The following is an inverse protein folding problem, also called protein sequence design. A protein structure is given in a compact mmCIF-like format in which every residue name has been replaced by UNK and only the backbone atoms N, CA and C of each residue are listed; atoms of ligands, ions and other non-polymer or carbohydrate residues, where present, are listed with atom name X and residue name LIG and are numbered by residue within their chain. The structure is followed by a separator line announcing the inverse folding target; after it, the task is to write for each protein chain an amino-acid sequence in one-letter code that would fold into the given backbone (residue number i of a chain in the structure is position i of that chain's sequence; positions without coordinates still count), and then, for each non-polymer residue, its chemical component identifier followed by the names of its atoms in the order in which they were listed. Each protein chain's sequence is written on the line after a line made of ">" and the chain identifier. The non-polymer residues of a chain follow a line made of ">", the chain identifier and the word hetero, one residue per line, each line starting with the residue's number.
data_IF_915150249906
#
_entry.id   IF_915150249906
#
_cell.length_a   1.000
_cell.length_b   1.000
_cell.length_c   1.000
_cell.angle_alpha   90.00
_cell.angle_beta   90.00
_cell.angle_gamma   90.00
#
_symmetry.space_group_name_H-M   'P 1'
#
loop_
_entity.id
_entity.type
_entity.pdbx_description
1 polymer ?
#
# COMPACT_ATOMS: atom_id res chain seq x y z
N UNK A 1 -18.23 -12.66 -13.99
CA UNK A 1 -17.45 -12.68 -14.83
C UNK A 1 -17.47 -14.61 -15.14
N UNK A 2 -17.03 -15.30 -14.63
CA UNK A 2 -16.30 -16.31 -14.68
C UNK A 2 -17.66 -17.58 -15.62
N UNK A 3 -19.05 -17.43 -15.76
CA UNK A 3 -19.16 -18.11 -17.16
C UNK A 3 -19.17 -17.72 -18.29
N UNK A 4 -19.16 -16.51 -18.63
CA UNK A 4 -18.96 -15.79 -19.78
C UNK A 4 -17.65 -16.49 -20.56
N UNK A 5 -16.41 -15.73 -19.42
CA UNK A 5 -15.36 -16.89 -20.00
C UNK A 5 -14.98 -18.33 -20.46
N UNK A 6 -16.14 -18.96 -19.27
CA UNK A 6 -16.25 -20.58 -19.87
C UNK A 6 -16.94 -20.81 -21.23
N UNK A 7 -17.65 -20.04 -21.13
CA UNK A 7 -18.68 -19.80 -22.60
C UNK A 7 -17.63 -19.93 -23.44
N UNK A 8 -17.23 -18.08 -23.87
CA UNK A 8 -16.71 -17.78 -24.69
C UNK A 8 -15.19 -19.17 -25.12
N UNK A 9 -14.20 -19.73 -23.92
CA UNK A 9 -13.31 -21.09 -24.38
C UNK A 9 -13.83 -21.53 -25.00
N UNK A 10 -15.10 -22.49 -24.39
CA UNK A 10 -15.95 -23.67 -25.23
C UNK A 10 -16.52 -23.63 -26.54
N UNK A 11 -16.78 -22.33 -27.18
CA UNK A 11 -17.19 -21.73 -28.21
C UNK A 11 -15.71 -21.75 -29.03
N UNK A 12 -14.71 -21.10 -29.04
CA UNK A 12 -13.39 -21.36 -29.27
C UNK A 12 -12.77 -22.69 -29.36
N UNK A 13 -12.92 -23.22 -28.67
CA UNK A 13 -12.54 -24.92 -28.70
C UNK A 13 -13.92 -25.68 -29.92
N UNK A 14 -14.89 -25.53 -30.16
CA UNK A 14 -16.02 -25.40 -30.95
C UNK A 14 -15.06 -25.12 -32.58
N UNK A 15 -15.06 -23.88 -32.53
CA UNK A 15 -14.91 -23.79 -33.66
C UNK A 15 -13.48 -24.14 -34.34
N UNK A 16 -12.91 -24.62 -33.32
CA UNK A 16 -11.19 -24.45 -33.51
C UNK A 16 -10.90 -26.46 -34.21
N UNK A 17 -12.16 -26.63 -33.55
CA UNK A 17 -11.82 -28.24 -34.17
C UNK A 17 -12.89 -28.69 -35.04
N UNK A 18 -13.60 -27.37 -35.59
CA UNK A 18 -14.54 -27.49 -36.69
C UNK A 18 -13.12 -26.89 -38.00
N UNK A 19 -12.04 -26.36 -37.64
CA UNK A 19 -10.86 -25.41 -38.68
C UNK A 19 -9.95 -26.98 -38.53
N UNK A 20 -9.88 -27.79 -38.13
CA UNK A 20 -8.77 -28.24 -38.24
C UNK A 20 -9.80 -29.65 -38.68
N UNK A 21 -11.05 -29.81 -38.37
CA UNK A 21 -11.37 -31.29 -39.20
C UNK A 21 -11.39 -30.59 -40.90
N UNK A 22 -12.02 -29.21 -41.31
CA UNK A 22 -11.96 -28.29 -42.55
C UNK A 22 -10.80 -28.70 -43.06
N UNK A 23 -9.26 -28.63 -42.00
CA UNK A 23 -7.91 -27.90 -42.90
C UNK A 23 -7.63 -30.30 -43.58
N UNK A 24 -8.18 -30.60 -42.61
CA UNK A 24 -7.51 -32.44 -42.52
C UNK A 24 -8.23 -32.53 -44.14
N UNK A 25 -9.68 -32.30 -44.55
CA UNK A 25 -10.63 -32.05 -45.78
C UNK A 25 -10.30 -31.86 -46.80
N UNK A 26 -9.53 -30.56 -46.44
CA UNK A 26 -8.66 -29.83 -47.42
C UNK A 26 -6.91 -30.12 -48.01
N UNK A 27 -6.83 -31.20 -47.51
CA UNK A 27 -5.46 -31.79 -47.65
C UNK A 27 -4.26 -30.83 -47.49
N UNK A 28 -4.81 -29.85 -46.52
CA UNK A 28 -3.76 -28.89 -45.96
C UNK A 28 -2.96 -29.20 -44.61
N UNK A 29 -3.23 -30.53 -44.36
CA UNK A 29 -2.51 -31.22 -43.16
C UNK A 29 -1.35 -30.97 -42.96
N UNK A 30 -0.43 -31.01 -43.73
CA UNK A 30 0.61 -31.11 -43.98
C UNK A 30 1.60 -29.80 -44.82
N UNK A 31 0.82 -28.76 -44.43
CA UNK A 31 1.65 -27.21 -44.13
C UNK A 31 1.79 -26.97 -42.84
N UNK A 32 2.98 -26.62 -42.67
CA UNK A 32 3.77 -26.37 -41.46
C UNK A 32 2.98 -24.71 -40.70
N UNK A 33 2.54 -23.83 -41.73
CA UNK A 33 1.92 -22.78 -40.95
C UNK A 33 0.94 -22.76 -40.48
N UNK A 34 0.04 -23.98 -40.93
CA UNK A 34 -1.43 -24.51 -41.09
C UNK A 34 -1.14 -25.38 -39.52
N UNK A 35 -0.55 -26.22 -39.55
CA UNK A 35 0.08 -26.70 -38.17
C UNK A 35 1.08 -25.83 -37.12
N UNK A 36 1.29 -24.94 -36.97
CA UNK A 36 1.37 -23.73 -35.77
C UNK A 36 0.45 -23.20 -35.72
N UNK A 37 -0.20 -22.77 -36.98
CA UNK A 37 -1.70 -21.92 -36.37
C UNK A 37 -2.81 -23.07 -35.62
N UNK A 38 -2.87 -24.47 -35.95
CA UNK A 38 -3.13 -24.89 -34.80
C UNK A 38 -3.10 -25.79 -33.57
N UNK A 39 -1.46 -25.74 -33.56
CA UNK A 39 -0.66 -25.73 -32.08
C UNK A 39 -1.40 -24.57 -31.29
N UNK A 40 -1.23 -23.30 -31.52
CA UNK A 40 -1.16 -21.97 -30.96
C UNK A 40 -2.78 -21.81 -30.35
N UNK A 41 -4.01 -22.57 -31.64
CA UNK A 41 -5.04 -22.26 -31.67
C UNK A 41 -5.26 -23.35 -29.99
N UNK A 42 -5.04 -24.66 -29.78
CA UNK A 42 -5.26 -25.64 -29.14
C UNK A 42 -4.46 -25.48 -27.91
N UNK A 43 -3.76 -24.76 -27.88
CA UNK A 43 -2.95 -24.31 -26.49
C UNK A 43 -3.71 -23.24 -25.71
N UNK A 44 -4.50 -21.89 -26.46
CA UNK A 44 -5.13 -20.79 -26.17
C UNK A 44 -5.93 -21.60 -25.28
N UNK A 45 -6.34 -22.91 -26.03
CA UNK A 45 -7.90 -23.14 -25.29
C UNK A 45 -7.71 -23.98 -24.08
N UNK A 46 -6.23 -24.34 -23.64
CA UNK A 46 -5.98 -25.22 -22.86
C UNK A 46 -5.96 -26.50 -23.14
N UNK A 47 -6.07 -26.88 -24.55
CA UNK A 47 -5.94 -28.10 -25.11
C UNK A 47 -4.40 -28.75 -25.59
N UNK A 48 -3.64 -28.38 -24.62
CA UNK A 48 -2.20 -28.62 -25.10
C UNK A 48 -2.04 -30.03 -25.66
N UNK A 49 -2.53 -30.88 -25.02
CA UNK A 49 -2.50 -32.36 -25.41
C UNK A 49 -3.07 -32.75 -26.82
N UNK A 50 -3.91 -31.83 -27.79
CA UNK A 50 -3.76 -31.80 -29.07
C UNK A 50 -2.97 -31.40 -30.11
N UNK A 51 -2.32 -30.42 -29.41
CA UNK A 51 -1.42 -29.54 -29.85
C UNK A 51 0.42 -30.58 -30.09
N UNK A 52 0.26 -31.15 -29.15
CA UNK A 52 1.26 -32.07 -29.11
C UNK A 52 1.10 -33.39 -29.79
N UNK A 53 0.18 -33.82 -29.89
CA UNK A 53 -0.12 -34.76 -30.64
C UNK A 53 0.29 -34.84 -32.27
N UNK A 54 -0.29 -33.63 -32.43
CA UNK A 54 -0.32 -32.48 -33.94
C UNK A 54 0.98 -32.56 -34.01
N UNK A 55 2.29 -31.85 -33.01
CA UNK A 55 3.50 -31.47 -33.30
C UNK A 55 4.30 -32.51 -33.55
N UNK A 56 4.01 -33.83 -32.51
CA UNK A 56 4.65 -35.07 -33.01
C UNK A 56 4.53 -35.76 -34.28
N UNK A 57 3.62 -35.36 -35.12
CA UNK A 57 3.26 -35.92 -36.52
C UNK A 57 4.22 -35.11 -37.30
N UNK A 58 4.25 -34.20 -37.09
CA UNK A 58 5.02 -32.80 -38.26
C UNK A 58 6.17 -33.34 -38.62
N UNK A 59 6.60 -33.58 -39.77
CA UNK A 59 7.57 -33.91 -40.53
C UNK A 59 8.41 -33.13 -40.96
N UNK A 60 8.42 -31.99 -40.94
CA UNK A 60 9.14 -30.59 -40.21
C UNK A 60 8.92 -29.33 -39.61
N UNK A 61 9.47 -29.09 -38.21
CA UNK A 61 9.55 -28.20 -37.43
C UNK A 61 10.27 -27.06 -37.17
N UNK A 62 10.11 -26.81 -37.57
CA UNK A 62 10.73 -24.76 -37.59
C UNK A 62 10.50 -24.18 -35.96
N UNK A 63 11.46 -23.10 -35.80
CA UNK A 63 11.21 -22.39 -34.29
C UNK A 63 9.86 -22.05 -33.87
N UNK A 64 9.37 -21.93 -34.85
CA UNK A 64 8.06 -21.45 -34.53
C UNK A 64 6.71 -22.14 -33.82
N UNK A 65 6.98 -23.57 -34.46
CA UNK A 65 6.28 -24.90 -33.87
C UNK A 65 6.52 -25.35 -32.79
N UNK A 66 8.04 -25.08 -31.90
CA UNK A 66 8.96 -25.74 -31.01
C UNK A 66 8.46 -24.77 -30.31
N UNK A 67 8.85 -23.28 -30.33
CA UNK A 67 8.12 -22.13 -29.47
C UNK A 67 6.52 -22.54 -29.09
N UNK A 68 6.07 -22.64 -30.11
CA UNK A 68 4.32 -23.07 -30.07
C UNK A 68 4.04 -23.88 -28.74
N UNK A 69 4.52 -24.92 -29.03
CA UNK A 69 4.54 -25.99 -28.25
C UNK A 69 5.11 -26.38 -26.62
N UNK A 70 6.24 -25.43 -26.74
CA UNK A 70 6.84 -25.19 -24.98
C UNK A 70 5.74 -24.01 -24.83
N UNK A 71 5.32 -22.56 -24.91
CA UNK A 71 4.78 -21.87 -24.62
C UNK A 71 3.17 -22.42 -24.20
N UNK A 72 2.84 -23.51 -25.31
CA UNK A 72 1.67 -24.23 -24.67
C UNK A 72 1.12 -24.85 -23.33
N UNK A 73 2.49 -25.92 -23.23
CA UNK A 73 2.68 -26.81 -22.20
C UNK A 73 3.40 -26.04 -20.84
N UNK A 74 4.03 -25.00 -21.10
CA UNK A 74 4.00 -23.98 -19.51
C UNK A 74 2.77 -23.15 -19.69
N UNK A 75 1.55 -22.72 -20.52
CA UNK A 75 0.76 -22.05 -20.26
C UNK A 75 -0.02 -23.12 -19.50
N UNK A 76 -0.38 -24.11 -19.77
CA UNK A 76 -1.15 -24.93 -18.61
C UNK A 76 -1.06 -25.76 -17.47
N UNK A 77 0.45 -25.45 -17.28
CA UNK A 77 0.97 -25.65 -16.00
C UNK A 77 1.83 -26.88 -16.13
N UNK A 78 2.46 -27.76 -17.47
CA UNK A 78 3.30 -28.69 -17.71
C UNK A 78 4.64 -28.44 -17.89
N UNK A 79 5.16 -27.67 -16.36
CA UNK A 79 6.46 -26.87 -17.16
C UNK A 79 7.55 -28.14 -16.98
N UNK A 80 7.67 -29.34 -16.46
CA UNK A 80 8.71 -30.40 -17.00
C UNK A 80 8.31 -30.77 -18.34
N UNK A 81 7.34 -31.21 -18.72
CA UNK A 81 6.92 -31.30 -20.06
C UNK A 81 7.88 -30.28 -21.03
N UNK A 82 7.15 -29.02 -20.30
CA UNK A 82 8.18 -27.87 -21.64
C UNK A 82 9.04 -27.82 -21.58
N UNK A 83 9.70 -28.10 -19.85
CA UNK A 83 11.26 -27.92 -20.02
C UNK A 83 11.81 -29.00 -21.06
N UNK A 84 11.63 -30.27 -20.69
CA UNK A 84 11.80 -31.75 -21.47
C UNK A 84 11.81 -31.47 -23.37
N UNK A 85 10.88 -30.66 -24.26
CA UNK A 85 10.66 -30.57 -25.30
C UNK A 85 11.75 -29.45 -25.43
N UNK A 86 11.87 -28.21 -24.73
CA UNK A 86 13.35 -27.47 -24.94
C UNK A 86 14.12 -27.89 -24.69
N UNK A 87 14.58 -28.64 -24.21
CA UNK A 87 16.06 -29.48 -23.59
C UNK A 87 16.19 -29.96 -25.22
N UNK A 88 15.21 -30.43 -25.95
CA UNK A 88 15.53 -31.28 -26.74
C UNK A 88 15.78 -30.32 -28.40
N UNK A 89 15.30 -29.15 -27.95
CA UNK A 89 15.63 -27.67 -29.49
C UNK A 89 17.19 -27.54 -29.75
N UNK A 90 17.56 -28.05 -30.80
CA UNK A 90 18.73 -27.68 -31.39
C UNK A 90 18.98 -25.75 -31.58
N UNK A 91 18.11 -25.28 -31.63
CA UNK A 91 18.46 -23.81 -31.72
C UNK A 91 17.17 -23.35 -30.53
N UNK A 92 17.58 -22.63 -29.48
CA UNK A 92 16.89 -21.43 -28.60
C UNK A 92 16.41 -20.81 -28.80
N UNK A 93 15.38 -19.37 -29.23
CA UNK A 93 15.44 -18.17 -29.29
C UNK A 93 15.20 -17.73 -27.68
N UNK A 94 15.46 -16.73 -28.22
CA UNK A 94 15.11 -15.73 -27.05
C UNK A 94 13.75 -15.56 -26.72
N UNK A 95 12.97 -16.01 -27.17
CA UNK A 95 11.31 -15.77 -26.63
C UNK A 95 11.00 -17.21 -26.20
N UNK A 96 11.64 -18.12 -26.62
CA UNK A 96 11.51 -19.14 -25.95
C UNK A 96 12.15 -19.56 -24.58
N UNK A 97 13.44 -18.69 -24.35
CA UNK A 97 14.29 -19.07 -22.81
C UNK A 97 13.00 -18.14 -21.88
N UNK A 98 12.77 -17.05 -22.89
CA UNK A 98 11.62 -15.99 -21.98
C UNK A 98 10.22 -16.80 -21.93
N UNK A 99 9.91 -17.10 -22.42
CA UNK A 99 8.59 -18.09 -21.77
C UNK A 99 8.92 -19.04 -21.00
N UNK A 100 9.74 -20.03 -21.19
CA UNK A 100 9.92 -20.90 -19.84
C UNK A 100 10.81 -20.21 -18.52
N UNK A 101 11.31 -19.40 -18.39
CA UNK A 101 11.80 -18.35 -17.30
C UNK A 101 10.22 -18.00 -16.94
N UNK A 102 9.58 -17.00 -17.12
CA UNK A 102 8.21 -16.74 -17.07
C UNK A 102 6.83 -17.60 -16.52
N UNK A 103 7.32 -18.73 -16.92
CA UNK A 103 6.37 -20.40 -16.39
C UNK A 103 7.07 -20.62 -15.11
N UNK A 104 8.36 -20.56 -14.90
CA UNK A 104 8.70 -20.92 -13.37
C UNK A 104 8.52 -19.78 -12.54
N UNK A 105 8.52 -18.68 -12.82
CA UNK A 105 8.82 -17.45 -12.29
C UNK A 105 6.80 -17.52 -11.84
N UNK A 106 6.41 -17.98 -12.51
CA UNK A 106 4.33 -17.77 -12.37
C UNK A 106 4.14 -19.47 -11.96
N UNK A 107 4.99 -20.83 -11.31
CA UNK A 107 5.36 -21.40 -11.04
C UNK A 107 5.51 -21.78 -9.71
N UNK A 108 6.30 -20.13 -9.21
CA UNK A 108 6.79 -19.91 -8.06
C UNK A 108 8.05 -21.09 -7.85
N UNK A 109 8.75 -21.43 -9.11
CA UNK A 109 9.96 -21.84 -8.97
C UNK A 109 11.34 -20.66 -9.78
N UNK A 110 11.80 -20.23 -8.78
CA UNK A 110 11.97 -19.36 -8.67
C UNK A 110 13.98 -19.27 -9.08
N UNK A 111 14.54 -20.83 -8.39
CA UNK A 111 15.68 -21.08 -8.52
C UNK A 111 16.06 -21.41 -9.96
N UNK A 112 14.81 -22.83 -10.29
CA UNK A 112 14.34 -22.93 -12.04
C UNK A 112 14.65 -21.99 -12.99
N UNK A 113 13.79 -21.04 -12.61
CA UNK A 113 13.95 -19.86 -13.31
C UNK A 113 14.96 -19.07 -13.06
N UNK A 114 15.99 -19.06 -12.08
CA UNK A 114 17.61 -18.50 -12.30
C UNK A 114 18.38 -18.81 -12.72
N UNK A 115 18.48 -20.32 -12.79
CA UNK A 115 19.21 -21.27 -13.38
C UNK A 115 19.13 -21.24 -14.83
N UNK A 116 18.06 -21.22 -15.26
CA UNK A 116 17.91 -20.57 -16.83
C UNK A 116 18.13 -19.58 -17.47
N UNK A 117 17.86 -18.13 -16.48
CA UNK A 117 18.08 -17.09 -16.71
C UNK A 117 19.77 -16.70 -16.95
N UNK A 118 20.59 -17.19 -15.74
CA UNK A 118 21.90 -17.51 -16.38
C UNK A 118 22.23 -17.97 -16.96
N UNK A 119 22.11 -19.27 -17.65
CA UNK A 119 22.20 -19.93 -18.59
C UNK A 119 22.56 -18.95 -20.00
N UNK A 120 21.10 -17.89 -20.06
CA UNK A 120 21.13 -16.95 -21.37
C UNK A 120 22.46 -16.37 -21.95
N UNK A 121 22.90 -16.86 -23.48
CA UNK A 121 23.88 -15.76 -24.13
C UNK A 121 23.48 -14.45 -24.10
N UNK A 122 22.43 -14.17 -24.64
CA UNK A 122 22.00 -13.39 -24.78
C UNK A 122 20.73 -12.73 -24.17
N UNK A 123 20.33 -11.83 -23.66
CA UNK A 123 19.28 -11.02 -23.14
C UNK A 123 18.61 -9.80 -23.50
N UNK A 124 17.47 -10.03 -23.51
CA UNK A 124 16.47 -8.48 -23.40
C UNK A 124 15.85 -7.54 -22.68
N UNK A 125 15.32 -6.95 -22.56
CA UNK A 125 14.87 -6.12 -21.16
C UNK A 125 13.57 -7.30 -20.62
N UNK A 126 12.61 -7.91 -21.56
CA UNK A 126 11.40 -8.76 -21.09
C UNK A 126 12.53 -10.19 -20.05
N UNK A 127 13.61 -10.66 -20.46
CA UNK A 127 14.46 -11.32 -19.95
C UNK A 127 14.51 -10.92 -18.55
N UNK A 128 15.17 -9.33 -17.98
CA UNK A 128 15.27 -9.00 -17.21
C UNK A 128 14.01 -8.69 -16.07
N UNK A 129 13.05 -8.45 -16.98
CA UNK A 129 12.10 -7.80 -15.93
C UNK A 129 11.33 -9.11 -16.06
N UNK A 130 11.32 -10.24 -16.39
CA UNK A 130 10.51 -11.30 -16.19
C UNK A 130 11.17 -11.66 -15.04
N UNK A 131 12.55 -11.66 -14.62
CA UNK A 131 13.20 -12.51 -13.47
C UNK A 131 12.72 -11.36 -11.99
N UNK A 132 13.27 -9.86 -12.40
CA UNK A 132 12.95 -9.17 -11.71
C UNK A 132 11.58 -9.19 -10.82
N UNK A 133 10.31 -8.85 -11.70
CA UNK A 133 9.41 -8.74 -11.76
C UNK A 133 8.69 -10.12 -10.55
N UNK A 134 9.72 -11.26 -11.15
CA UNK A 134 9.25 -12.46 -9.88
C UNK A 134 9.34 -12.69 -8.82
N UNK A 135 11.17 -11.46 -8.62
CA UNK A 135 11.65 -11.31 -7.22
C UNK A 135 10.57 -10.77 -6.73
N UNK A 136 10.04 -9.59 -7.24
CA UNK A 136 9.55 -8.52 -6.84
C UNK A 136 7.67 -9.13 -6.16
N UNK A 137 7.21 -9.71 -7.08
CA UNK A 137 6.22 -10.58 -6.50
C UNK A 137 5.99 -11.46 -5.46
N UNK A 138 7.39 -12.04 -4.94
CA UNK A 138 7.59 -13.10 -3.52
C UNK A 138 7.99 -12.08 -2.55
N UNK A 139 8.17 -11.03 -2.91
CA UNK A 139 8.55 -9.89 -2.09
C UNK A 139 10.14 -10.30 -1.25
N UNK A 140 10.95 -10.76 -2.61
CA UNK A 140 12.33 -10.92 -2.51
C UNK A 140 13.03 -10.22 -3.09
N UNK A 141 12.94 -8.58 -2.51
CA UNK A 141 13.50 -7.45 -2.81
C UNK A 141 14.89 -7.11 -2.91
N UNK A 142 15.69 -7.65 -2.27
CA UNK A 142 17.02 -7.89 -2.07
C UNK A 142 17.79 -8.35 -3.45
N UNK A 143 16.94 -9.94 -4.06
CA UNK A 143 17.45 -10.06 -5.22
C UNK A 143 17.16 -9.57 -6.26
N UNK A 144 15.67 -9.01 -5.96
CA UNK A 144 15.07 -7.98 -7.22
C UNK A 144 16.90 -6.40 -7.68
N UNK A 145 16.92 -6.27 -6.72
CA UNK A 145 17.50 -5.33 -6.34
C UNK A 145 19.32 -5.80 -7.06
N UNK A 146 19.64 -6.62 -6.53
CA UNK A 146 20.90 -7.49 -7.73
C UNK A 146 20.68 -7.76 -9.14
N UNK A 147 19.82 -8.01 -9.17
CA UNK A 147 19.38 -7.92 -10.97
C UNK A 147 19.10 -6.58 -11.45
N UNK A 148 18.48 -5.95 -10.89
CA UNK A 148 18.25 -4.34 -11.23
C UNK A 148 19.25 -3.68 -11.87
N UNK A 149 20.75 -3.79 -10.81
CA UNK A 149 21.90 -3.11 -11.01
C UNK A 149 22.52 -3.69 -11.86
N UNK A 150 22.50 -5.34 -11.75
CA UNK A 150 23.59 -5.67 -13.16
C UNK A 150 22.52 -5.47 -14.59
N UNK A 151 21.66 -5.04 -14.73
CA UNK A 151 21.08 -5.31 -15.75
C UNK A 151 22.15 -3.44 -16.84
N UNK A 152 22.12 -3.90 -17.91
CA UNK A 152 22.69 -2.97 -18.46
C UNK A 152 21.71 -1.66 -18.73
N UNK A 153 22.19 -0.34 -18.69
CA UNK A 153 21.14 1.18 -18.16
C UNK A 153 20.89 0.97 -19.75
N UNK A 154 21.13 0.65 -21.16
CA UNK A 154 20.57 0.85 -22.08
C UNK A 154 19.37 -0.27 -22.30
N UNK A 155 19.36 -1.23 -21.63
CA UNK A 155 18.20 -2.19 -21.81
C UNK A 155 17.24 -1.80 -20.81
N UNK A 156 17.36 -1.15 -19.69
CA UNK A 156 16.50 -0.32 -18.60
C UNK A 156 15.40 0.15 -19.02
N UNK A 157 14.12 -0.16 -19.11
CA UNK A 157 12.97 0.69 -19.66
C UNK A 157 12.04 0.32 -18.45
N UNK A 158 11.12 1.87 -19.01
CA UNK A 158 9.36 1.59 -17.69
C UNK A 158 9.42 0.68 -17.41
N UNK A 159 8.75 -0.25 -17.68
CA UNK A 159 9.20 -1.51 -17.08
C UNK A 159 9.73 -2.21 -15.99
N UNK A 160 10.70 -2.18 -16.22
CA UNK A 160 12.52 -2.43 -15.29
C UNK A 160 11.84 -1.26 -13.98
N UNK A 161 11.58 0.08 -14.03
CA UNK A 161 11.27 0.79 -13.51
C UNK A 161 10.42 0.79 -12.87
N UNK A 162 9.09 0.70 -13.12
CA UNK A 162 8.16 0.31 -12.17
C UNK A 162 7.99 -0.94 -11.25
N UNK A 163 8.70 -1.89 -12.13
CA UNK A 163 8.58 -2.93 -11.49
C UNK A 163 9.50 -2.96 -9.44
N UNK A 164 10.42 -1.81 -9.80
CA UNK A 164 11.21 -1.42 -8.63
C UNK A 164 10.36 -0.64 -7.57
N UNK A 165 9.56 0.05 -8.58
CA UNK A 165 8.56 1.30 -7.76
C UNK A 165 7.92 0.61 -7.01
N UNK A 166 6.66 -0.45 -7.82
CA UNK A 166 6.00 -1.27 -7.17
C UNK A 166 6.65 -2.19 -5.85
N UNK A 167 7.51 -3.00 -6.31
CA UNK A 167 8.23 -3.44 -4.78
C UNK A 167 8.77 -2.40 -4.31
N UNK A 168 9.20 -1.42 -3.68
CA UNK A 168 9.24 -0.60 -2.83
C UNK A 168 8.64 0.01 -2.13
N UNK A 169 7.25 0.47 -2.61
CA UNK A 169 5.76 0.98 -2.70
C UNK A 169 5.27 -0.21 -1.83
N UNK A 170 5.40 -1.53 -1.78
CA UNK A 170 4.32 -2.59 -1.18
C UNK A 170 5.16 -2.83 0.25
N UNK A 171 6.32 -2.17 0.22
CA UNK A 171 7.51 -2.34 1.13
C UNK A 171 7.94 -1.32 2.04
N UNK A 172 6.83 -0.11 1.69
CA UNK A 172 7.04 1.18 2.64
C UNK A 172 8.48 1.74 2.32
N UNK A 173 9.69 1.27 1.30
CA UNK A 173 10.63 1.85 1.23
C UNK A 173 11.01 3.14 0.26
N UNK A 174 10.45 3.95 0.64
CA UNK A 174 9.90 5.03 0.20
C UNK A 174 11.59 6.32 -0.15
N UNK A 175 12.44 5.58 0.14
CA UNK A 175 13.62 6.50 0.14
C UNK A 175 14.40 5.86 -1.44
N UNK A 176 13.97 4.61 -1.68
CA UNK A 176 14.53 3.91 -2.83
C UNK A 176 13.73 4.15 -3.96
N UNK A 177 12.29 4.27 -4.06
CA UNK A 177 11.15 5.32 -4.56
C UNK A 177 12.04 6.21 -5.47
N UNK A 178 12.05 7.17 -4.22
CA UNK A 178 12.69 8.49 -5.04
C UNK A 178 14.09 8.48 -5.85
N UNK A 179 14.90 7.63 -5.06
CA UNK A 179 16.32 7.01 -5.89
C UNK A 179 15.95 6.27 -7.13
N UNK A 180 15.31 5.39 -7.07
CA UNK A 180 14.87 4.89 -8.75
C UNK A 180 14.11 5.79 -9.36
N UNK A 181 13.63 7.03 -9.27
CA UNK A 181 12.93 8.21 -10.05
C UNK A 181 13.88 9.22 -10.46
N UNK A 182 15.32 9.38 -9.26
CA UNK A 182 16.48 9.83 -9.89
C UNK A 182 17.02 9.05 -10.98
N UNK A 183 17.19 7.67 -10.91
CA UNK A 183 17.74 7.02 -11.99
C UNK A 183 17.23 7.58 -13.32
N UNK A 184 15.80 6.95 -13.50
CA UNK A 184 14.76 7.15 -14.47
C UNK A 184 15.05 8.55 -15.28
N UNK A 185 15.10 9.79 -14.36
CA UNK A 185 15.57 11.32 -14.57
C UNK A 185 16.94 11.35 -15.23
N UNK A 186 17.89 9.99 -14.99
CA UNK A 186 19.23 10.67 -15.34
C UNK A 186 19.38 9.45 -16.60
N UNK A 187 18.63 8.92 -16.57
CA UNK A 187 18.52 7.90 -18.26
C UNK A 187 17.40 8.49 -19.07
N UNK A 188 16.47 9.53 -18.84
CA UNK A 188 15.38 10.71 -19.55
C UNK A 188 14.65 9.52 -20.37
N UNK A 189 14.21 8.46 -19.00
CA UNK A 189 12.97 7.65 -18.89
C UNK A 189 11.80 8.63 -18.33
N UNK A 190 10.70 8.40 -19.00
CA UNK A 190 9.87 9.31 -18.95
C UNK A 190 8.59 8.20 -17.72
N UNK A 191 8.37 9.03 -16.78
CA UNK A 191 7.67 8.33 -15.95
C UNK A 191 6.33 8.25 -16.42
N UNK A 192 5.64 7.46 -16.26
CA UNK A 192 3.88 7.24 -16.26
C UNK A 192 2.95 7.58 -15.24
N UNK A 193 1.62 7.55 -15.06
CA UNK A 193 1.20 7.97 -14.16
C UNK A 193 1.42 7.09 -13.00
N UNK A 194 1.48 6.03 -12.67
CA UNK A 194 1.34 5.12 -11.82
C UNK A 194 3.08 5.36 -10.80
N UNK A 195 4.00 5.18 -11.66
CA UNK A 195 5.60 6.10 -10.88
C UNK A 195 5.23 7.37 -10.53
N UNK A 196 4.14 8.42 -11.15
CA UNK A 196 4.10 9.92 -10.41
C UNK A 196 3.29 9.47 -9.55
N UNK A 197 2.33 8.72 -9.16
CA UNK A 197 1.56 9.05 -8.03
C UNK A 197 2.39 8.14 -6.75
N UNK A 198 3.38 7.08 -7.08
CA UNK A 198 4.23 6.39 -6.20
C UNK A 198 5.11 7.84 -5.70
N UNK A 199 5.87 8.11 -6.41
CA UNK A 199 7.03 8.90 -6.09
C UNK A 199 6.49 10.02 -5.54
N UNK A 200 5.13 10.87 -5.87
CA UNK A 200 4.57 11.54 -4.48
C UNK A 200 4.09 11.12 -3.47
N UNK A 201 3.71 9.69 -3.30
CA UNK A 201 3.57 9.31 -1.80
C UNK A 201 4.97 9.11 -1.51
N UNK A 202 5.95 8.43 -1.70
CA UNK A 202 7.11 8.73 -1.28
C UNK A 202 7.64 10.01 -0.94
N UNK A 203 7.40 11.22 -1.59
CA UNK A 203 7.90 12.70 -1.30
C UNK A 203 7.46 12.34 -0.02
N UNK A 204 5.86 12.74 0.44
CA UNK A 204 4.73 13.06 1.20
C UNK A 204 5.53 12.24 2.55
N UNK A 205 5.74 11.29 2.76
CA UNK A 205 6.73 10.50 3.72
C UNK A 205 7.55 10.68 4.42
N UNK A 206 8.65 11.02 3.25
CA UNK A 206 9.97 11.45 3.48
C UNK A 206 10.12 13.55 3.34
N UNK A 207 8.90 14.11 3.21
CA UNK A 207 9.05 15.33 3.44
C UNK A 207 9.96 16.09 2.67
N UNK A 208 10.14 15.41 1.64
CA UNK A 208 10.90 15.84 0.45
C UNK A 208 10.14 16.30 -0.94
N UNK A 209 9.97 17.79 -0.66
CA UNK A 209 9.07 19.35 -1.51
C UNK A 209 9.82 19.48 -2.34
N UNK A 210 11.40 19.53 -2.31
CA UNK A 210 12.08 19.75 -3.94
C UNK A 210 11.57 18.53 -5.04
N UNK A 211 11.58 17.44 -4.48
CA UNK A 211 11.41 16.06 -5.60
C UNK A 211 9.60 16.30 -6.10
N UNK A 212 8.57 16.88 -4.96
CA UNK A 212 7.79 16.90 -5.24
C UNK A 212 7.35 18.13 -6.42
N UNK A 213 7.78 19.26 -5.91
CA UNK A 213 7.96 20.69 -7.10
C UNK A 213 8.32 20.18 -8.24
N UNK A 214 9.25 19.22 -8.35
CA UNK A 214 10.19 18.80 -9.65
C UNK A 214 8.91 18.03 -10.40
N UNK A 215 8.66 17.22 -9.60
CA UNK A 215 7.14 16.11 -10.26
C UNK A 215 6.01 17.07 -10.82
N UNK A 216 5.78 17.95 -10.10
CA UNK A 216 4.67 18.83 -10.51
C UNK A 216 5.00 19.99 -11.44
N UNK A 217 5.92 20.26 -11.40
CA UNK A 217 6.56 21.03 -12.89
C UNK A 217 7.01 20.08 -13.85
N UNK A 218 7.04 18.73 -13.66
CA UNK A 218 6.93 17.45 -14.95
C UNK A 218 5.60 17.65 -15.56
N UNK A 219 4.50 17.77 -15.00
CA UNK A 219 3.18 17.43 -15.03
C UNK A 219 2.86 18.43 -15.88
N UNK A 220 3.06 19.49 -15.37
CA UNK A 220 2.70 21.27 -15.93
C UNK A 220 3.48 21.26 -17.29
N UNK A 221 4.46 20.74 -17.76
CA UNK A 221 5.56 21.38 -19.01
C UNK A 221 5.16 20.11 -19.79
N UNK A 222 4.63 18.77 -19.53
CA UNK A 222 4.28 17.75 -20.50
C UNK A 222 2.55 17.76 -20.66
N UNK A 223 1.92 18.45 -20.32
CA UNK A 223 0.39 18.88 -20.36
C UNK A 223 0.00 17.35 -19.83
N UNK A 224 0.18 16.68 -19.01
CA UNK A 224 -0.36 15.63 -17.99
C UNK A 224 -1.64 16.27 -17.37
N UNK A 225 -2.61 15.42 -17.92
CA UNK A 225 -4.06 15.87 -17.22
C UNK A 225 -4.30 15.34 -15.99
N UNK A 226 -4.74 16.03 -15.03
CA UNK A 226 -4.58 15.74 -13.81
C UNK A 226 -6.08 15.54 -12.94
N UNK A 227 -6.25 13.84 -12.96
CA UNK A 227 -7.26 13.12 -12.66
C UNK A 227 -7.36 13.10 -11.00
N UNK A 228 -8.52 13.08 -10.24
CA UNK A 228 -8.53 12.59 -9.25
C UNK A 228 -7.79 11.80 -8.28
N UNK A 229 -6.94 11.42 -8.70
CA UNK A 229 -5.92 10.26 -7.38
C UNK A 229 -4.44 11.09 -8.20
N UNK A 230 -4.02 11.92 -9.13
CA UNK A 230 -2.99 12.49 -9.20
C UNK A 230 -3.25 13.64 -8.38
N UNK A 231 -4.12 14.57 -8.45
CA UNK A 231 -4.40 15.34 -8.10
C UNK A 231 -4.79 15.13 -6.01
N UNK A 232 -5.12 14.31 -5.42
CA UNK A 232 -5.20 13.90 -4.14
C UNK A 232 -3.65 13.83 -3.47
N UNK A 233 -3.17 13.03 -4.73
CA UNK A 233 -1.74 12.50 -4.50
C UNK A 233 -0.56 13.53 -4.16
N UNK A 234 -0.70 14.41 -4.88
CA UNK A 234 -0.21 16.13 -4.95
C UNK A 234 -0.66 16.83 -3.93
N UNK A 235 -1.76 16.80 -3.47
CA UNK A 235 -2.66 17.53 -2.51
C UNK A 235 -1.99 17.34 -1.03
N UNK A 236 -1.41 15.78 -1.00
CA UNK A 236 -1.22 15.19 0.20
C UNK A 236 0.68 15.22 0.58
N UNK A 237 1.26 15.47 -0.79
CA UNK A 237 2.30 15.52 -1.10
C UNK A 237 3.04 16.66 -0.44
N UNK A 238 2.30 18.01 -1.35
CA UNK A 238 2.07 19.57 -0.79
C UNK A 238 1.92 19.61 0.99
N UNK A 239 0.46 19.35 1.30
CA UNK A 239 -0.08 19.32 2.60
C UNK A 239 1.24 18.80 3.52
N UNK A 240 1.93 17.98 3.42
CA UNK A 240 2.65 16.65 4.53
C UNK A 240 4.02 17.53 4.39
N UNK A 241 4.39 18.18 3.35
CA UNK A 241 5.99 18.39 2.98
C UNK A 241 5.68 20.42 4.04
N UNK A 242 4.30 20.63 4.69
CA UNK A 242 4.23 22.15 5.03
C UNK A 242 3.83 22.97 4.26
N UNK A 243 3.24 22.80 3.04
CA UNK A 243 3.08 23.65 2.14
C UNK A 243 1.32 23.96 1.54
N UNK A 244 0.43 24.02 2.83
CA UNK A 244 -0.29 24.44 3.11
C UNK A 244 -1.13 24.70 1.60
N UNK A 245 -1.01 25.55 1.50
CA UNK A 245 -1.18 27.25 0.12
C UNK A 245 -1.17 26.42 -1.36
N UNK A 246 -0.33 25.75 -1.41
CA UNK A 246 0.12 25.22 -2.81
C UNK A 246 -0.92 23.77 -2.89
N UNK A 247 -1.21 23.01 -1.83
CA UNK A 247 -2.16 21.90 -1.52
C UNK A 247 -3.91 22.73 -2.03
N UNK A 248 -3.74 23.47 -1.00
CA UNK A 248 -5.20 24.33 -1.76
C UNK A 248 -5.12 24.61 -2.93
N UNK A 249 -4.55 25.17 -4.12
CA UNK A 249 -4.31 25.60 -4.98
C UNK A 249 -4.40 24.45 -5.98
N UNK A 250 -3.90 23.20 -5.68
CA UNK A 250 -3.67 21.82 -6.71
C UNK A 250 -5.38 21.79 -6.05
N UNK A 251 -6.11 21.92 -5.03
CA UNK A 251 -7.52 21.15 -5.10
C UNK A 251 -8.62 21.71 -5.56
N UNK A 252 -8.38 23.32 -5.50
CA UNK A 252 -8.98 24.24 -6.39
C UNK A 252 -8.95 23.74 -7.47
N UNK A 253 -7.39 23.85 -8.57
CA UNK A 253 -7.60 23.30 -9.77
C UNK A 253 -8.58 21.74 -10.11
N UNK A 254 -8.38 21.60 -9.59
CA UNK A 254 -9.13 19.84 -9.63
C UNK A 254 -10.66 20.16 -10.10
N UNK A 255 -10.62 19.44 -11.68
CA UNK A 255 -11.80 19.50 -12.34
C UNK A 255 -13.15 18.70 -11.56
N UNK A 256 -12.66 16.94 -11.48
CA UNK A 256 -13.38 16.45 -10.51
C UNK A 256 -12.47 15.87 -9.64
N UNK A 257 -13.35 15.77 -8.27
CA UNK A 257 -12.98 15.50 -6.88
C UNK A 257 -13.78 14.17 -6.51
N UNK A 258 -12.78 13.87 -6.07
CA UNK A 258 -13.51 12.61 -5.60
C UNK A 258 -13.48 12.60 -3.99
N UNK A 259 -14.24 11.55 -3.05
CA UNK A 259 -14.20 11.43 -2.26
C UNK A 259 -13.21 11.72 -0.99
N UNK A 260 -12.28 10.90 -1.73
CA UNK A 260 -10.57 10.58 -1.23
C UNK A 260 -10.04 12.03 -1.70
N UNK A 261 -10.35 12.80 -2.45
CA UNK A 261 -9.71 14.41 -2.55
C UNK A 261 -10.37 15.10 -1.43
N UNK A 262 -11.34 14.80 -1.25
CA UNK A 262 -12.58 15.64 0.02
C UNK A 262 -11.61 15.47 0.91
N UNK A 263 -11.59 14.16 1.63
CA UNK A 263 -10.94 13.72 3.06
C UNK A 263 -9.75 14.40 3.06
N UNK A 264 -8.84 14.03 1.74
CA UNK A 264 -7.09 14.62 1.98
C UNK A 264 -7.40 15.77 2.54
N UNK A 265 -8.25 16.95 1.49
CA UNK A 265 -8.18 18.49 1.77
C UNK A 265 -8.49 18.50 3.35
N UNK A 266 -9.94 18.14 4.13
CA UNK A 266 -10.32 18.11 5.08
C UNK A 266 -9.38 17.88 6.39
N UNK A 267 -8.60 16.49 5.82
CA UNK A 267 -7.77 15.87 6.81
C UNK A 267 -6.69 16.97 7.18
N UNK A 268 -5.83 17.78 5.59
CA UNK A 268 -4.65 18.49 5.57
C UNK A 268 -5.23 19.68 6.15
N UNK A 269 -5.85 20.10 6.31
CA UNK A 269 -6.24 21.65 6.61
C UNK A 269 -6.82 21.56 8.48
N UNK A 270 -6.84 20.17 8.60
CA UNK A 270 -7.28 20.10 10.20
C UNK A 270 -5.91 19.90 10.93
N UNK A 271 -5.28 19.05 10.30
CA UNK A 271 -3.59 18.83 10.98
C UNK A 271 -2.73 20.23 10.93
N UNK A 272 -2.93 20.74 9.50
CA UNK A 272 -2.52 22.45 9.78
C UNK A 272 -3.21 23.37 11.04
N UNK A 273 -3.66 22.96 11.32
CA UNK A 273 -4.95 24.07 12.41
C UNK A 273 -6.16 25.18 11.60
N UNK A 274 -6.58 24.58 10.53
CA UNK A 274 -7.19 25.31 9.76
C UNK A 274 -8.26 25.24 10.02
N UNK A 275 -9.19 24.76 10.97
CA UNK A 275 -10.11 23.44 11.24
C UNK A 275 -11.65 24.44 10.78
N UNK A 276 -11.58 25.74 10.87
CA UNK A 276 -13.01 26.31 9.98
C UNK A 276 -12.84 26.43 8.29
N UNK A 277 -11.99 26.29 7.69
CA UNK A 277 -11.45 26.08 6.60
C UNK A 277 -11.99 24.56 6.30
N UNK A 278 -11.32 23.66 6.58
CA UNK A 278 -12.06 22.47 6.70
C UNK A 278 -13.26 21.79 6.60
N UNK A 279 -13.67 22.77 7.93
CA UNK A 279 -15.41 22.60 7.81
C UNK A 279 -16.02 23.31 6.91
N UNK A 280 -15.13 24.25 6.15
CA UNK A 280 -15.85 24.99 4.96
C UNK A 280 -16.56 24.23 3.67
N UNK A 281 -14.98 23.46 3.55
CA UNK A 281 -14.80 22.33 2.43
C UNK A 281 -15.34 21.21 2.61
N UNK A 282 -16.24 20.97 4.26
CA UNK A 282 -16.34 20.21 3.97
C UNK A 282 -18.29 20.39 3.68
N UNK A 283 -18.69 21.48 3.74
CA UNK A 283 -19.40 22.09 3.31
C UNK A 283 -19.84 22.24 1.65
N UNK A 284 -19.00 22.75 1.23
CA UNK A 284 -19.03 22.75 0.16
C UNK A 284 -18.83 20.71 -0.87
N UNK A 285 -18.54 20.37 0.06
CA UNK A 285 -18.42 18.54 -0.36
C UNK A 285 -19.68 17.92 -0.57
N UNK A 286 -21.07 18.67 0.42
CA UNK A 286 -21.97 18.58 0.57
C UNK A 286 -22.53 18.98 -0.77
N UNK A 287 -22.12 20.10 -0.65
CA UNK A 287 -23.07 21.00 -1.57
C UNK A 287 -22.74 20.66 -2.99
N UNK A 288 -21.65 20.17 -3.19
CA UNK A 288 -21.34 19.28 -4.86
C UNK A 288 -21.78 18.16 -4.87
N UNK A 289 -22.64 17.76 -3.97
CA UNK A 289 -23.52 16.35 -3.83
C UNK A 289 -22.31 14.98 -3.69
N UNK A 290 -21.30 15.02 -2.96
CA UNK A 290 -20.41 14.18 -2.95
C UNK A 290 -20.71 13.59 -1.10
N UNK A 291 -21.26 11.95 -1.10
CA UNK A 291 -21.56 11.78 -0.38
C UNK A 291 -20.32 11.93 0.56
N UNK A 292 -20.50 12.28 2.21
CA UNK A 292 -19.19 12.13 3.11
C UNK A 292 -19.25 10.27 4.26
N UNK A 293 -18.07 9.78 3.78
CA UNK A 293 -17.62 8.35 4.26
C UNK A 293 -17.19 8.77 5.81
N UNK A 294 -16.74 7.50 6.66
CA UNK A 294 -16.55 7.62 7.87
C UNK A 294 -15.02 8.36 7.80
N UNK A 295 -14.25 8.41 6.59
CA UNK A 295 -13.48 8.63 6.82
C UNK A 295 -13.00 10.15 6.43
N UNK A 296 -14.32 10.49 6.17
CA UNK A 296 -14.48 12.90 5.79
C UNK A 296 -15.25 13.05 7.49
N UNK A 297 -15.84 12.09 8.31
CA UNK A 297 -16.16 12.86 9.57
C UNK A 297 -15.05 12.81 10.66
N UNK A 298 -13.93 11.48 10.22
CA UNK A 298 -12.61 11.00 10.88
C UNK A 298 -12.00 12.83 10.65
N UNK A 299 -11.59 13.70 9.90
CA UNK A 299 -11.23 14.17 9.36
C UNK A 299 -11.53 15.38 9.50
N UNK A 300 -13.32 15.81 9.77
CA UNK A 300 -13.96 16.46 10.02
C UNK A 300 -13.95 17.23 11.92
N UNK A 301 -14.07 15.50 12.47
CA UNK A 301 -13.63 15.82 13.85
C UNK A 301 -11.97 15.83 14.13
N UNK A 302 -10.99 15.63 13.51
CA UNK A 302 -9.99 15.87 13.44
C UNK A 302 -9.72 17.33 13.74
N UNK A 303 -10.43 18.03 12.40
CA UNK A 303 -9.67 19.65 12.22
C UNK A 303 -10.83 20.15 13.59
N UNK A 304 -12.17 19.55 14.00
CA UNK A 304 -12.61 20.26 15.15
C UNK A 304 -11.87 20.28 16.36
N UNK A 305 -10.99 18.67 16.78
CA UNK A 305 -9.63 18.58 17.90
C UNK A 305 -8.95 19.52 17.64
N UNK A 306 -8.49 19.56 16.56
CA UNK A 306 -6.81 20.35 16.36
C UNK A 306 -7.28 21.83 16.69
N UNK A 307 -8.41 22.49 16.64
CA UNK A 307 -9.09 23.67 16.24
C UNK A 307 -9.82 24.27 17.39
N UNK A 308 -9.98 23.16 18.61
CA UNK A 308 -10.57 23.70 19.65
C UNK A 308 -12.11 24.11 19.47
N UNK A 309 -12.93 23.44 18.39
CA UNK A 309 -14.01 23.96 18.35
C UNK A 309 -15.09 22.50 18.43
N UNK A 310 -15.07 22.84 19.70
CA UNK A 310 -16.17 21.66 20.82
C UNK A 310 -17.47 21.61 19.93
N UNK A 311 -18.33 22.50 19.94
CA UNK A 311 -19.48 23.11 19.50
C UNK A 311 -19.73 21.99 18.57
N UNK A 312 -19.54 22.64 17.53
CA UNK A 312 -19.25 21.90 15.94
C UNK A 312 -18.57 20.33 16.04
N UNK A 313 -17.84 19.76 16.95
CA UNK A 313 -17.18 18.70 16.97
C UNK A 313 -18.65 18.32 17.28
N UNK A 314 -19.00 18.38 18.65
CA UNK A 314 -20.43 18.03 18.96
C UNK A 314 -21.16 17.20 17.95
N UNK A 315 -21.76 18.64 17.53
CA UNK A 315 -22.68 19.07 16.05
C UNK A 315 -22.43 17.62 14.55
N UNK A 316 -21.26 17.63 14.37
CA UNK A 316 -20.72 16.82 13.28
C UNK A 316 -20.82 15.20 13.87
N UNK A 317 -20.32 15.07 15.51
CA UNK A 317 -20.67 13.47 15.90
C UNK A 317 -22.38 13.02 15.55
N UNK A 318 -22.72 13.66 16.43
CA UNK A 318 -23.85 13.46 16.01
C UNK A 318 -25.02 13.63 14.54
N UNK A 319 -24.70 14.46 14.03
CA UNK A 319 -24.83 14.64 12.69
C UNK A 319 -24.65 13.23 11.43
N UNK A 320 -22.81 12.72 11.99
CA UNK A 320 -22.60 11.66 11.27
C UNK A 320 -23.60 10.19 11.54
N UNK A 321 -24.63 9.98 12.75
CA UNK A 321 -25.00 9.39 12.89
C UNK A 321 -26.49 9.30 12.28
N UNK A 322 -27.26 10.52 12.53
CA UNK A 322 -28.30 11.03 12.76
C UNK A 322 -29.18 10.84 11.10
N UNK A 323 -28.18 12.10 10.46
CA UNK A 323 -28.55 12.36 8.79
C UNK A 323 -27.72 11.42 8.13
N UNK A 324 -26.51 11.08 7.88
CA UNK A 324 -25.83 9.96 6.95
C UNK A 324 -25.61 8.48 7.66
N UNK A 325 -26.24 8.01 8.38
CA UNK A 325 -26.42 6.73 8.93
C UNK A 325 -24.99 6.41 9.05
N UNK A 326 -23.73 6.65 9.22
CA UNK A 326 -23.01 5.88 9.49
C UNK A 326 -22.58 6.04 11.26
N UNK A 327 -21.96 4.56 11.30
CA UNK A 327 -21.68 4.29 12.70
C UNK A 327 -20.08 5.01 13.29
N UNK A 328 -20.10 5.31 14.35
CA UNK A 328 -19.15 6.36 14.63
C UNK A 328 -18.38 4.93 15.36
N UNK A 329 -17.24 5.06 14.84
CA UNK A 329 -16.16 3.77 15.14
C UNK A 329 -15.18 4.50 16.36
N UNK A 330 -14.06 3.66 16.57
CA UNK A 330 -12.88 3.93 17.36
C UNK A 330 -12.21 5.28 17.81
N UNK A 331 -11.90 5.56 16.22
CA UNK A 331 -10.89 6.90 16.10
C UNK A 331 -12.16 7.78 15.95
N UNK A 332 -13.34 8.00 15.55
CA UNK A 332 -14.29 9.49 15.63
C UNK A 332 -14.25 9.50 17.57
N UNK A 333 -14.57 8.49 17.94
CA UNK A 333 -15.16 8.70 19.47
C UNK A 333 -13.46 9.13 20.20
N UNK A 334 -12.44 8.50 19.97
CA UNK A 334 -11.21 9.00 19.72
C UNK A 334 -10.67 10.32 19.65
N UNK A 335 -11.19 11.03 18.71
CA UNK A 335 -11.20 12.45 18.35
C UNK A 335 -12.29 13.34 19.20
N UNK A 336 -13.31 12.66 19.36
CA UNK A 336 -14.20 13.52 20.76
C UNK A 336 -13.84 13.66 22.17
N UNK A 337 -13.13 12.59 22.85
CA UNK A 337 -12.52 12.47 23.36
C UNK A 337 -11.69 13.35 23.79
N UNK A 338 -10.40 13.51 22.90
CA UNK A 338 -9.27 14.41 23.18
C UNK A 338 -9.91 15.79 23.07
N UNK A 339 -10.90 16.28 21.73
CA UNK A 339 -11.40 17.63 21.90
C UNK A 339 -11.87 17.67 23.55
N UNK A 340 -12.91 17.10 24.02
CA UNK A 340 -12.92 17.34 25.10
C UNK A 340 -12.43 17.55 25.96
N UNK A 341 -11.40 16.37 26.20
CA UNK A 341 -10.28 16.45 27.47
C UNK A 341 -8.99 17.65 27.60
N UNK A 342 -9.09 18.13 25.93
CA UNK A 342 -8.03 19.63 25.76
C UNK A 342 -9.01 20.61 25.82
N UNK A 343 -10.45 20.88 25.94
CA UNK A 343 -11.03 21.98 26.63
C UNK A 343 -11.89 21.31 28.02
N UNK A 344 -10.88 20.63 28.83
CA UNK A 344 -11.40 20.96 30.22
C UNK A 344 -12.27 20.18 30.50
N UNK A 345 -13.60 19.48 29.76
CA UNK A 345 -14.80 18.71 29.44
C UNK A 345 -14.68 17.44 29.84
N UNK A 346 -13.63 17.54 30.86
CA UNK A 346 -13.37 15.39 31.42
C UNK A 346 -14.87 14.92 31.56
N UNK A 347 -15.91 15.13 32.34
CA UNK A 347 -16.86 14.38 32.58
C UNK A 347 -17.70 14.16 31.23
N UNK A 348 -17.54 15.24 30.53
CA UNK A 348 -18.61 14.80 28.98
C UNK A 348 -17.60 13.88 28.32
N UNK A 349 -16.22 13.69 28.48
CA UNK A 349 -15.25 12.60 27.64
C UNK A 349 -15.93 11.58 28.53
N UNK A 350 -15.78 11.17 29.61
CA UNK A 350 -15.75 10.05 30.37
C UNK A 350 -17.47 9.45 30.19
N UNK A 351 -18.43 10.41 29.98
CA UNK A 351 -19.80 9.94 29.47
C UNK A 351 -19.85 9.44 28.52
N UNK A 352 -19.19 10.15 27.38
CA UNK A 352 -19.05 9.65 26.05
C UNK A 352 -18.14 8.19 26.10
N UNK A 353 -17.57 7.66 26.86
CA UNK A 353 -16.57 6.81 26.37
C UNK A 353 -17.63 5.18 27.38
N UNK A 354 -18.63 6.04 28.26
CA UNK A 354 -19.40 4.60 29.14
C UNK A 354 -20.53 4.68 28.50
N UNK A 355 -20.89 5.66 27.68
CA UNK A 355 -22.33 5.12 26.64
C UNK A 355 -22.17 4.67 25.36
N UNK A 356 -21.10 4.80 24.96
CA UNK A 356 -20.26 3.68 23.33
C UNK A 356 -20.46 2.75 24.10
N UNK A 357 -20.78 1.71 22.77
CA UNK A 357 -20.37 0.27 22.76
C UNK A 357 -18.84 0.03 23.03
N UNK A 358 -18.29 1.01 22.94
CA UNK A 358 -16.47 1.08 23.41
C UNK A 358 -16.26 0.69 24.58
N UNK A 359 -16.65 0.93 25.63
CA UNK A 359 -15.81 1.03 26.83
C UNK A 359 -14.66 0.23 26.84
N UNK A 360 -14.73 -0.79 26.53
CA UNK A 360 -13.21 -1.50 26.46
C UNK A 360 -12.32 -1.45 25.63
N UNK A 361 -11.89 0.47 25.15
CA UNK A 361 -11.05 0.98 24.45
C UNK A 361 -10.07 1.20 25.08
N UNK A 362 -8.94 0.75 25.01
CA UNK A 362 -7.89 1.06 25.89
C UNK A 362 -7.41 2.62 25.50
N UNK A 363 -7.34 2.90 23.97
CA UNK A 363 -6.64 4.22 23.99
C UNK A 363 -7.96 5.06 23.83
N UNK A 364 -8.56 5.03 24.47
CA UNK A 364 -9.75 6.38 24.90
C UNK A 364 -9.60 6.25 26.07
N UNK A 365 -9.57 5.54 27.16
CA UNK A 365 -8.94 5.48 28.82
C UNK A 365 -7.96 6.39 28.90
N UNK A 366 -6.92 6.11 27.90
CA UNK A 366 -5.29 6.19 28.13
C UNK A 366 -5.31 7.89 27.97
N UNK A 367 -6.07 8.37 26.57
CA UNK A 367 -6.19 9.75 26.16
C UNK A 367 -6.66 10.46 27.51
N UNK A 368 -7.99 9.95 28.24
CA UNK A 368 -8.59 10.48 29.16
C UNK A 368 -7.76 10.65 30.68
N UNK A 369 -6.91 9.57 30.49
CA UNK A 369 -5.51 9.30 31.97
C UNK A 369 -4.28 10.50 32.32
N UNK A 370 -3.92 10.63 30.15
CA UNK A 370 -3.51 11.45 30.15
C UNK A 370 -3.54 13.05 29.90
N UNK A 371 -4.90 13.43 29.75
CA UNK A 371 -5.42 14.52 30.23
C UNK A 371 -5.56 14.92 31.20
N UNK A 372 -6.65 14.03 32.37
CA UNK A 372 -6.69 13.89 33.40
C UNK A 372 -5.33 14.87 34.22
N UNK A 373 -3.69 14.01 34.16
CA UNK A 373 -2.64 14.12 34.63
C UNK A 373 -2.39 15.29 34.05
N UNK A 374 -2.64 15.88 33.11
CA UNK A 374 -1.97 17.74 32.94
C UNK A 374 -2.64 18.90 33.42
N UNK A 375 -3.99 17.73 33.60
CA UNK A 375 -5.29 19.33 34.02
C UNK A 375 -4.63 19.37 35.70
N UNK A 376 -4.08 18.32 35.88
CA UNK A 376 -4.35 17.84 37.71
C UNK A 376 -5.76 17.36 38.44
N UNK A 377 -6.43 16.28 37.39
CA UNK A 377 -7.39 15.96 38.10
C UNK A 377 -7.33 14.60 38.68
N UNK A 378 -7.17 14.57 39.38
CA UNK A 378 -6.87 13.66 40.31
C UNK A 378 -8.28 12.15 40.54
N UNK A 379 -8.95 12.78 40.53
CA UNK A 379 -9.91 11.79 40.68
C UNK A 379 -10.46 11.21 39.47
N UNK A 380 -10.43 12.30 38.19
CA UNK A 380 -10.78 11.50 36.90
C UNK A 380 -9.50 10.82 36.15
N UNK A 381 -8.45 10.80 36.97
CA UNK A 381 -7.24 10.01 36.66
C UNK A 381 -6.96 8.62 37.03
N UNK A 382 -8.12 8.57 38.48
CA UNK A 382 -7.90 7.29 39.24
C UNK A 382 -8.59 6.53 38.39
N UNK A 383 -9.92 7.30 38.09
CA UNK A 383 -11.06 6.29 37.28
C UNK A 383 -10.24 6.12 36.02
N UNK A 384 -10.29 6.79 35.16
CA UNK A 384 -9.75 6.37 33.78
C UNK A 384 -8.27 5.26 34.24
N UNK A 385 -7.66 5.13 35.06
CA UNK A 385 -6.35 4.26 35.47
C UNK A 385 -6.64 2.79 35.95
N UNK A 386 -8.02 2.77 36.49
CA UNK A 386 -8.06 1.48 37.51
C UNK A 386 -9.08 0.99 36.03
N UNK A 387 -9.94 1.54 35.34
CA UNK A 387 -10.13 1.26 33.89
C UNK A 387 -9.10 0.59 32.84
N UNK A 388 -8.27 1.44 32.54
CA UNK A 388 -6.97 0.81 32.34
C UNK A 388 -6.17 -0.40 32.70
N UNK A 389 -5.93 -1.00 33.77
CA UNK A 389 -5.60 -1.73 34.89
C UNK A 389 -6.16 -3.01 35.06
N UNK A 390 -7.86 -2.83 34.56
CA UNK A 390 -8.58 -3.92 34.28
C UNK A 390 -8.64 -4.07 32.87
N UNK A 391 -8.56 -3.76 32.09
CA UNK A 391 -8.37 -4.03 30.65
C UNK A 391 -6.75 -4.56 29.96
N UNK A 392 -5.49 -3.93 30.40
CA UNK A 392 -4.66 -4.02 30.15
C UNK A 392 -3.82 -3.60 31.48
N UNK A 393 -3.18 -5.40 32.30
CA UNK A 393 -3.06 -5.12 33.69
C UNK A 393 -1.28 -4.59 33.43
N UNK A 394 -0.80 -5.53 32.38
CA UNK A 394 0.55 -5.36 32.11
C UNK A 394 1.12 -4.48 31.64
N UNK A 395 0.58 -3.56 31.25
CA UNK A 395 0.97 -2.10 30.47
C UNK A 395 1.57 -1.26 31.98
N UNK A 396 2.66 -0.79 32.40
CA UNK A 396 3.35 0.19 32.51
C UNK A 396 2.97 1.31 32.77
N UNK A 397 2.65 1.95 31.88
CA UNK A 397 2.35 3.10 31.23
C UNK A 397 1.26 3.83 32.86
N UNK A 398 -0.09 3.41 32.52
CA UNK A 398 -0.95 3.57 33.38
C UNK A 398 -0.90 3.82 34.66
N UNK A 399 -0.02 2.83 35.63
CA UNK A 399 0.87 2.69 36.53
C UNK A 399 1.54 3.97 37.10
N UNK A 400 2.60 4.19 36.27
CA UNK A 400 3.43 5.42 36.17
C UNK A 400 2.43 6.41 35.98
N UNK A 401 2.10 6.73 35.31
CA UNK A 401 0.84 8.02 35.11
C UNK A 401 0.35 8.38 36.37
N UNK A 402 -0.58 7.03 36.94
CA UNK A 402 -0.97 7.73 38.23
C UNK A 402 -0.51 7.89 39.47
N UNK A 403 0.49 7.08 39.04
CA UNK A 403 1.47 6.85 40.48
C UNK A 403 2.06 8.77 40.76
N UNK A 404 2.65 9.35 39.35
CA UNK A 404 2.89 10.29 39.65
C UNK A 404 1.97 11.62 39.80
N UNK A 405 1.26 11.38 39.57
CA UNK A 405 -0.18 12.02 39.32
C UNK A 405 -0.61 12.46 41.14
N UNK A 406 -0.26 10.97 41.92
CA UNK A 406 -0.63 10.94 43.25
C UNK A 406 0.62 11.92 44.15
N UNK A 407 1.59 11.79 43.52
CA UNK A 407 3.45 12.57 44.01
C UNK A 407 3.25 13.71 43.57
N UNK A 408 2.44 14.43 42.66
CA UNK A 408 2.35 15.80 42.62
C UNK A 408 0.95 16.46 43.17
N UNK A 409 -0.02 15.97 43.35
CA UNK A 409 -1.33 16.01 44.40
C UNK A 409 -0.68 15.79 45.75
N UNK A 410 0.51 15.53 46.30
CA UNK A 410 1.19 15.31 47.61
C UNK A 410 0.49 14.00 48.30
N UNK A 411 0.16 13.39 48.13
CA UNK A 411 -0.61 11.55 48.03
C UNK A 411 0.07 10.71 47.81
N UNK A 412 1.33 10.53 48.76
CA UNK A 412 2.69 10.05 48.88
C UNK A 412 2.45 8.43 49.31
N UNK A 413 1.43 8.21 50.07
CA UNK A 413 0.86 7.09 50.38
C UNK A 413 0.34 6.05 49.30
N UNK A 414 -0.69 6.36 48.70
CA UNK A 414 -1.32 6.22 47.46
C UNK A 414 -0.27 5.91 45.99
N UNK A 415 0.91 7.00 46.15
CA UNK A 415 1.78 6.84 44.92
C UNK A 415 2.95 5.85 44.96
N UNK A 416 3.13 5.64 46.67
CA UNK A 416 3.76 4.08 47.26
C UNK A 416 3.09 2.80 46.76
N UNK A 417 2.18 2.91 47.00
CA UNK A 417 1.12 1.76 46.86
C UNK A 417 0.71 1.21 45.65
N UNK A 418 0.62 2.33 44.52
CA UNK A 418 0.69 1.76 42.94
C UNK A 418 1.91 1.04 42.51
N UNK A 419 3.17 2.31 43.00
CA UNK A 419 4.39 1.24 42.56
C UNK A 419 4.75 0.01 43.38
N UNK A 420 3.92 -0.08 44.06
CA UNK A 420 3.83 -1.69 44.78
C UNK A 420 3.26 -2.88 44.57
N UNK A 421 2.23 -1.92 43.55
CA UNK A 421 1.38 -3.15 43.27
C UNK A 421 2.15 -3.35 41.93
N UNK A 422 2.29 -2.58 41.25
CA UNK A 422 3.25 -2.63 39.75
C UNK A 422 4.25 -3.47 39.89
N UNK A 423 5.82 -3.69 41.48
CA UNK A 423 6.55 -4.37 41.19
C UNK A 423 5.70 -5.49 41.79
N UNK A 424 4.98 -5.85 42.61
CA UNK A 424 4.09 -7.11 42.95
C UNK A 424 3.54 -8.05 41.41
N UNK A 425 3.31 -7.74 40.87
CA UNK A 425 2.88 -8.42 39.19
C UNK A 425 4.11 -7.99 38.60
N UNK A 426 4.92 -7.82 38.78
CA UNK A 426 6.24 -8.03 37.85
C UNK A 426 6.20 -7.19 36.57
N UNK A 427 5.50 -6.12 36.62
CA UNK A 427 5.45 -5.29 35.96
C UNK A 427 6.65 -4.26 36.39
N UNK A 428 7.64 -4.24 35.20
CA UNK A 428 9.11 -3.21 34.93
C UNK A 428 8.82 -1.68 33.96
N UNK A 429 8.95 -0.60 34.48
CA UNK A 429 9.65 0.60 33.57
C UNK A 429 10.48 0.17 32.03
N UNK A 430 9.69 -0.17 31.16
CA UNK A 430 10.14 -0.46 29.89
C UNK A 430 10.97 0.74 29.75
N UNK A 431 12.57 0.92 29.27
CA UNK A 431 13.34 2.51 28.93
C UNK A 431 12.46 2.90 28.05
N UNK A 432 12.19 4.46 28.02
CA UNK A 432 12.13 5.13 26.88
C UNK A 432 13.07 5.14 25.99
N UNK A 433 12.66 4.94 24.18
CA UNK A 433 13.27 5.50 23.00
C UNK A 433 13.01 6.02 22.19
N UNK A 434 14.08 6.75 21.57
CA UNK A 434 13.56 7.89 20.45
C UNK A 434 14.83 7.56 19.65
N UNK A 435 14.40 7.04 18.57
CA UNK A 435 15.49 6.92 17.35
C UNK A 435 15.60 8.07 16.45
N UNK A 436 16.49 8.47 15.90
CA UNK A 436 17.30 9.38 14.88
C UNK A 436 18.07 8.20 13.71
N UNK A 437 17.08 8.52 12.46
CA UNK A 437 18.28 8.19 11.66
C UNK A 437 19.13 9.15 10.58
N UNK A 438 20.74 8.49 10.51
CA UNK A 438 21.30 9.33 10.04
C UNK A 438 22.40 8.51 9.42
N UNK A 439 22.10 9.10 7.73
CA UNK A 439 23.14 8.49 6.65
C UNK A 439 22.72 7.37 6.62
N UNK A 440 21.05 6.44 6.66
CA UNK A 440 20.92 4.90 6.79
C UNK A 440 21.36 3.89 7.85
N UNK A 441 21.91 4.91 9.12
CA UNK A 441 21.91 3.97 10.48
C UNK A 441 20.83 4.39 11.47
N UNK A 442 19.89 3.97 11.79
CA UNK A 442 18.93 3.95 13.00
C UNK A 442 19.98 4.17 14.01
N UNK A 443 19.97 5.17 15.02
CA UNK A 443 20.84 5.78 16.51
C UNK A 443 19.35 5.42 17.24
N UNK A 444 19.48 4.70 18.03
CA UNK A 444 18.66 4.68 19.22
C UNK A 444 19.23 5.06 20.54
N UNK A 445 18.80 6.09 21.18
CA UNK A 445 18.48 7.05 22.36
C UNK A 445 17.62 6.42 23.24
N UNK A 446 17.94 6.00 24.67
CA UNK A 446 17.24 5.15 25.59
C UNK A 446 17.31 6.33 26.98
N UNK A 447 16.03 6.37 27.33
CA UNK A 447 15.99 7.41 28.52
C UNK A 447 15.30 5.97 29.96
N UNK A 448 15.76 6.15 31.02
CA UNK A 448 15.58 5.04 32.23
C UNK A 448 16.00 3.74 32.00
N UNK A 449 16.14 2.99 33.02
CA UNK A 449 16.41 3.31 34.85
C UNK A 449 18.27 3.46 34.99
N UNK A 450 18.18 4.21 35.41
CA UNK A 450 19.10 4.40 36.89
C UNK A 450 18.84 5.87 38.01
N UNK A 451 18.99 5.33 38.96
CA UNK A 451 18.54 5.84 40.46
C UNK A 451 16.57 5.82 41.12
N UNK A 452 16.65 4.87 41.79
CA UNK A 452 17.27 5.09 43.38
C UNK A 452 17.55 3.75 44.26
N UNK A 453 18.47 3.47 44.86
CA UNK A 453 17.92 2.96 45.47
C UNK A 453 17.93 3.27 46.86
#
# INVERSE_FOLDING_TARGET
>A
MRYHSACSKLKAIKEGLQLHGQVIKRGLSDDVFVQNSLIGLYSACGLVGFGLQLFDKMSDRDVVSWNSMVSGLVGDGFLEEGRLLFDTMLEKSIVTWNCLIDGYVKGGLLYEARGLFDRMKDRDSISWNTMIGGYVNLCLMKDAEVLFSLMPKEMKDLITFNLMVDGYAREGRFKNIVEVFEEMRLLNITPNRFTIVSVLTACSHLVALEQGEWVQAYIERNEIELDAVMGTALVNMFAKCGNIDRAISVFESMEERDVLAWNAMIYNLGVHGYGQQALSVFSDMLKSNIPPDETTFLGVLGACRHSGLVEEGKRYFHLMSEVHGLVPKVEHYGCMVDLLSRADLLEDAKELIETSEMKSSIPMWGALLGASSRLGNVEMGEYAAKHLMTLDPFDSSCYVVLSNMYSAAGMNEKAIAIRKNMKDHGIEKGPGYSSIEINGVIQEFTVGSNSLE
#
